data_IF_186969804502
#
_entry.id   IF_186969804502
#
_cell.length_a   1.000
_cell.length_b   1.000
_cell.length_c   1.000
_cell.angle_alpha   90.00
_cell.angle_beta   90.00
_cell.angle_gamma   90.00
#
_symmetry.space_group_name_H-M   'P 1'
#
loop_
_entity.id
_entity.type
_entity.pdbx_description
1 polymer ?
#
# COMPACT_ATOMS: atom_id res chain seq x y z
N UNK A 1 -9.95 6.02 6.07
CA UNK A 1 -10.34 6.57 6.92
C UNK A 1 -11.51 7.20 6.22
N UNK A 2 -10.93 8.44 5.46
CA UNK A 2 -11.79 9.65 4.46
C UNK A 2 -12.38 8.96 3.27
N UNK A 3 -11.72 7.79 2.72
CA UNK A 3 -11.97 7.00 1.45
C UNK A 3 -13.32 6.06 1.96
N UNK A 4 -13.36 5.22 3.24
CA UNK A 4 -14.30 4.74 3.82
C UNK A 4 -15.92 6.03 3.47
N UNK A 5 -15.70 6.61 4.51
CA UNK A 5 -16.45 7.81 4.47
C UNK A 5 -17.24 8.36 3.15
N UNK A 6 -16.17 8.43 2.21
CA UNK A 6 -16.88 8.70 0.57
C UNK A 6 -17.70 7.44 0.34
N UNK A 7 -17.47 5.79 0.45
CA UNK A 7 -18.05 4.67 -0.17
C UNK A 7 -19.15 4.23 0.51
N UNK A 8 -19.11 4.31 1.90
CA UNK A 8 -20.27 3.96 2.70
C UNK A 8 -21.17 4.71 2.69
N UNK A 9 -21.14 6.46 2.84
CA UNK A 9 -22.04 7.18 2.98
C UNK A 9 -22.65 8.14 1.83
N UNK A 10 -21.20 8.16 0.74
CA UNK A 10 -21.70 8.44 -0.16
C UNK A 10 -22.05 10.07 -0.77
N UNK A 11 -20.73 10.52 0.87
CA UNK A 11 -19.96 12.02 0.87
C UNK A 11 -19.69 12.40 0.02
N UNK A 12 -19.44 13.22 -0.24
CA UNK A 12 -18.34 14.10 -1.42
C UNK A 12 -17.04 14.49 -0.58
N UNK A 13 -15.92 14.43 -1.91
CA UNK A 13 -14.50 14.18 -1.29
C UNK A 13 -14.31 15.36 -0.51
N UNK A 14 -14.86 16.18 -1.07
CA UNK A 14 -14.65 17.95 -0.13
C UNK A 14 -15.49 17.64 1.00
N UNK A 15 -16.08 17.08 1.41
CA UNK A 15 -16.49 16.90 2.88
C UNK A 15 -16.41 16.37 3.61
N UNK A 16 -15.14 14.68 3.08
CA UNK A 16 -15.06 14.10 3.86
C UNK A 16 -13.44 14.26 4.39
N UNK A 17 -12.89 15.17 3.39
CA UNK A 17 -11.36 15.70 3.47
C UNK A 17 -11.68 16.85 4.50
N UNK A 18 -12.66 17.64 4.58
CA UNK A 18 -12.94 18.50 5.89
C UNK A 18 -13.62 17.36 7.26
N UNK A 19 -14.25 16.34 7.17
CA UNK A 19 -14.52 16.06 8.43
C UNK A 19 -13.23 15.36 8.65
N UNK A 20 -12.14 14.53 8.15
CA UNK A 20 -11.32 13.87 9.11
C UNK A 20 -10.01 14.77 8.77
N UNK A 21 -9.85 16.12 8.37
CA UNK A 21 -8.81 16.89 8.32
C UNK A 21 -7.75 16.74 7.43
N UNK A 22 -8.13 15.61 6.47
CA UNK A 22 -6.88 15.42 5.01
C UNK A 22 -7.24 16.53 3.83
N UNK A 23 -5.97 17.05 3.11
CA UNK A 23 -6.31 17.47 1.75
C UNK A 23 -6.40 16.84 0.75
N UNK A 24 -7.37 17.34 -0.21
CA UNK A 24 -7.97 16.77 -1.18
C UNK A 24 -6.61 16.48 -2.05
N UNK A 25 -5.62 16.87 -1.86
CA UNK A 25 -4.33 16.50 -2.42
C UNK A 25 -3.57 15.23 -1.81
N UNK A 26 -4.04 15.54 -0.27
CA UNK A 26 -3.47 13.80 0.43
C UNK A 26 -4.80 12.59 0.26
N UNK A 27 -5.78 12.76 0.02
CA UNK A 27 -6.97 12.23 -0.60
C UNK A 27 -6.97 11.31 -1.65
N UNK A 28 -6.33 11.98 -2.44
CA UNK A 28 -5.75 11.66 -4.17
C UNK A 28 -4.43 10.94 -3.99
N UNK A 29 -3.57 11.33 -3.24
CA UNK A 29 -2.24 10.56 -3.40
C UNK A 29 -2.07 9.64 -2.48
N UNK A 30 -2.66 9.43 -1.27
CA UNK A 30 -3.46 8.48 -0.41
C UNK A 30 -3.53 7.05 -0.94
N UNK A 31 -4.56 7.35 -1.87
CA UNK A 31 -5.28 5.94 -2.56
C UNK A 31 -4.40 5.53 -3.91
N UNK A 32 -3.71 6.10 -4.40
CA UNK A 32 -2.67 5.17 -5.59
C UNK A 32 -1.47 4.66 -4.68
N UNK A 33 -0.92 5.14 -3.53
CA UNK A 33 -0.10 4.66 -1.97
C UNK A 33 -0.77 3.69 -1.63
N UNK A 34 -2.04 3.26 -1.38
CA UNK A 34 -2.73 2.56 -0.84
C UNK A 34 -2.80 1.06 -1.53
N UNK A 35 -3.19 1.10 -3.09
CA UNK A 35 -3.44 0.31 -3.81
C UNK A 35 -2.18 -0.46 -4.30
N UNK A 36 -1.10 0.65 -4.25
CA UNK A 36 0.70 -0.53 -4.92
C UNK A 36 1.09 -0.69 -3.38
N UNK A 37 0.88 -0.25 -2.14
CA UNK A 37 0.79 -1.40 -1.13
C UNK A 37 0.24 -2.36 -0.30
N UNK A 38 -1.14 -2.32 -1.19
CA UNK A 38 -1.72 -3.90 -0.66
C UNK A 38 -1.53 -4.86 -1.98
N UNK A 39 -0.81 -4.35 -2.86
CA UNK A 39 -0.34 -5.21 -4.01
C UNK A 39 0.94 -5.85 -3.60
N UNK A 40 2.35 -5.02 -3.15
CA UNK A 40 2.96 -5.12 -1.89
C UNK A 40 3.04 -6.16 -1.16
N UNK A 41 1.91 -5.82 -0.37
CA UNK A 41 1.93 -6.81 0.83
C UNK A 41 1.20 -8.21 0.63
N UNK A 42 0.37 -7.94 -0.62
CA UNK A 42 -0.38 -9.44 -1.43
C UNK A 42 0.86 -10.29 -1.67
N UNK A 43 1.94 -9.36 -2.59
CA UNK A 43 3.03 -10.23 -3.57
C UNK A 43 4.07 -10.90 -2.16
N UNK A 44 4.34 -9.84 -0.71
CA UNK A 44 5.25 -10.61 -0.17
C UNK A 44 4.60 -11.71 0.70
N UNK A 45 2.81 -11.61 0.93
CA UNK A 45 2.58 -13.04 1.50
C UNK A 45 2.74 -13.58 0.86
N UNK A 46 2.39 -13.70 -0.84
CA UNK A 46 2.21 -15.30 -1.54
C UNK A 46 3.51 -15.57 -1.69
N UNK A 47 4.45 -15.12 -1.39
CA UNK A 47 6.01 -15.18 -1.76
C UNK A 47 6.74 -15.91 -0.15
N UNK A 48 5.98 -15.27 0.76
CA UNK A 48 6.44 -16.16 1.77
C UNK A 48 6.12 -17.54 2.27
N UNK A 49 4.76 -17.70 1.24
CA UNK A 49 3.94 -19.06 1.58
C UNK A 49 4.26 -19.43 0.85
N UNK A 50 5.02 -19.23 -0.23
CA UNK A 50 5.50 -20.21 -1.47
C UNK A 50 7.12 -20.84 -1.36
N UNK A 51 7.85 -19.83 -0.36
CA UNK A 51 9.27 -19.67 -0.03
C UNK A 51 9.35 -19.85 1.49
N UNK A 52 8.90 -20.48 2.35
CA UNK A 52 8.74 -20.17 3.71
C UNK A 52 10.69 -20.14 4.45
N UNK A 53 11.51 -20.84 3.34
CA UNK A 53 13.15 -20.49 3.79
C UNK A 53 13.26 -19.01 3.16
N UNK A 54 12.79 -17.96 2.24
CA UNK A 54 13.25 -16.95 2.42
C UNK A 54 13.07 -15.97 2.93
N UNK A 55 13.73 -15.29 3.79
CA UNK A 55 13.74 -14.38 4.27
C UNK A 55 13.25 -12.61 3.39
N UNK A 56 12.92 -11.53 4.46
CA UNK A 56 12.36 -10.27 3.75
C UNK A 56 13.14 -9.80 2.47
N UNK A 57 14.28 -9.83 2.70
CA UNK A 57 15.64 -9.38 1.98
C UNK A 57 15.72 -9.91 0.58
N UNK A 58 15.25 -10.89 0.78
CA UNK A 58 15.62 -11.70 -0.82
C UNK A 58 13.89 -12.21 -1.29
N UNK A 59 12.85 -11.86 -0.52
CA UNK A 59 11.55 -11.55 -0.99
C UNK A 59 11.25 -10.27 -2.31
N UNK A 60 11.95 -9.22 -0.66
CA UNK A 60 12.15 -7.51 -1.51
C UNK A 60 13.20 -7.69 -3.25
N UNK A 61 14.55 -8.31 -3.34
CA UNK A 61 14.84 -8.78 -3.91
C UNK A 61 14.41 -9.57 -5.20
N UNK A 62 13.87 -10.18 -4.90
CA UNK A 62 12.81 -11.38 -6.34
C UNK A 62 11.98 -10.54 -6.89
N UNK A 63 11.00 -9.49 -5.74
CA UNK A 63 10.11 -8.44 -6.48
C UNK A 63 10.62 -7.26 -7.77
N UNK A 64 12.04 -7.44 -6.80
CA UNK A 64 12.68 -5.68 -7.64
C UNK A 64 13.63 -6.51 -8.99
N UNK A 65 13.71 -7.55 -9.23
CA UNK A 65 15.27 -8.08 -10.09
C UNK A 65 14.13 -8.57 -11.04
N UNK A 66 13.31 -9.43 -10.47
CA UNK A 66 12.66 -10.79 -11.43
C UNK A 66 11.29 -9.83 -11.59
N UNK A 67 10.00 -9.34 -11.10
CA UNK A 67 9.04 -8.92 -11.00
C UNK A 67 9.36 -7.59 -12.23
N UNK A 68 10.63 -7.00 -11.90
CA UNK A 68 11.26 -5.33 -12.57
C UNK A 68 10.20 -3.89 -11.27
N UNK A 69 9.25 -4.47 -10.43
CA UNK A 69 8.77 -3.56 -9.57
C UNK A 69 10.17 -2.53 -9.30
N UNK A 70 10.30 -1.04 -9.61
CA UNK A 70 10.72 -0.26 -9.12
C UNK A 70 10.62 0.12 -7.42
N UNK A 71 10.35 -0.42 -6.82
CA UNK A 71 9.95 -0.01 -4.96
C UNK A 71 11.16 0.46 -4.94
N UNK A 72 11.03 1.45 -3.36
CA UNK A 72 12.06 2.12 -2.68
C UNK A 72 12.02 1.58 -1.70
N UNK A 73 12.79 0.89 -1.29
CA UNK A 73 13.09 0.13 0.13
C UNK A 73 12.44 0.86 1.40
N UNK A 74 12.82 1.80 1.66
CA UNK A 74 12.24 2.40 2.45
C UNK A 74 10.61 2.78 2.92
N UNK A 75 9.99 2.84 1.64
CA UNK A 75 8.04 2.32 1.21
C UNK A 75 8.11 0.57 1.94
N UNK A 76 8.80 -0.08 1.45
CA UNK A 76 8.44 -1.03 1.75
C UNK A 76 8.80 -2.44 3.28
N UNK A 77 9.95 -1.54 3.94
CA UNK A 77 10.01 -1.95 5.21
C UNK A 77 9.18 -1.66 6.27
N UNK A 78 8.24 -0.33 6.23
CA UNK A 78 7.58 -0.33 7.25
C UNK A 78 5.99 -1.32 7.54
N UNK A 79 5.87 -1.68 5.65
CA UNK A 79 4.89 -2.47 5.75
C UNK A 79 4.74 -4.22 5.97
N UNK A 80 6.11 -4.77 6.11
CA UNK A 80 6.62 -6.10 6.51
C UNK A 80 6.57 -6.65 7.98
N UNK A 81 6.28 -5.09 8.80
CA UNK A 81 6.17 -5.58 10.58
C UNK A 81 4.93 -4.95 10.68
N UNK A 82 3.54 -4.86 9.51
CA UNK A 82 2.34 -4.70 9.91
C UNK A 82 1.51 -6.05 10.17
#
# INVERSE_FOLDING_TARGET
>A
MAGKAVALHGVSIALACRTFDVTETCYRCSRKLNDENEQIADLLIGLTRAKKSWGFGLCFLYLRNIQGHRWNHKRVYPLAGR
#
